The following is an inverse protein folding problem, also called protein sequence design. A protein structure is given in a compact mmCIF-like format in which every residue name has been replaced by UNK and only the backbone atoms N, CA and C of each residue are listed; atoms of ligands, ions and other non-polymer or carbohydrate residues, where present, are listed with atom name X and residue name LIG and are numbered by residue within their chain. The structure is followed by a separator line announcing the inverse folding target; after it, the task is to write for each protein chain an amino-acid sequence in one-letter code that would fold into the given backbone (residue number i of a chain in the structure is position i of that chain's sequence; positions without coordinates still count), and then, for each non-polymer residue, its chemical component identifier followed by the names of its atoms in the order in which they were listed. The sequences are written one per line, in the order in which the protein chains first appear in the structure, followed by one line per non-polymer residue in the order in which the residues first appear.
data_IF_854852837078
#
_entry.id   IF_854852837078
#
_cell.length_a   1.000
_cell.length_b   1.000
_cell.length_c   1.000
_cell.angle_alpha   90.00
_cell.angle_beta   90.00
_cell.angle_gamma   90.00
#
_symmetry.space_group_name_H-M   'P 1'
#
loop_
_entity.id
_entity.type
_entity.pdbx_description
1 polymer ?
#
# COMPACT_ATOMS: atom_id res chain seq x y z
N UNK A 1 -11.38 -0.26 8.44
CA UNK A 1 -10.53 0.10 7.53
C UNK A 1 -9.14 1.22 7.17
N UNK A 2 -8.01 0.73 6.93
CA UNK A 2 -7.29 1.78 6.98
C UNK A 2 -7.75 3.02 6.23
N UNK A 3 -6.85 4.24 6.15
CA UNK A 3 -6.93 5.63 5.05
C UNK A 3 -5.65 5.90 4.38
N UNK A 4 -5.59 5.87 3.39
CA UNK A 4 -4.31 6.39 2.55
C UNK A 4 -4.82 7.51 1.77
N UNK A 5 -4.10 8.57 1.44
CA UNK A 5 -4.37 9.37 0.94
C UNK A 5 -6.25 9.68 0.48
N UNK A 6 -6.81 9.61 1.64
CA UNK A 6 -8.27 9.71 1.72
C UNK A 6 -8.86 8.53 1.27
N UNK A 7 -8.56 7.81 0.91
CA UNK A 7 -9.26 5.84 0.17
C UNK A 7 -8.84 5.11 1.25
N UNK A 8 -10.06 4.75 1.71
CA UNK A 8 -10.36 3.82 2.66
C UNK A 8 -10.19 2.61 2.15
N UNK A 9 -9.00 1.78 2.49
CA UNK A 9 -8.75 0.38 1.83
C UNK A 9 -8.48 -0.95 3.10
N UNK A 10 -9.28 -2.09 2.31
CA UNK A 10 -9.32 -3.15 3.30
C UNK A 10 -8.50 -3.59 4.21
N UNK A 11 -7.75 -3.57 5.29
CA UNK A 11 -6.78 -3.87 5.88
C UNK A 11 -6.01 -5.27 5.59
N UNK A 12 -7.00 -6.43 5.47
CA UNK A 12 -6.41 -7.91 5.43
C UNK A 12 -5.47 -8.04 3.99
N UNK A 13 -5.93 -6.59 3.14
CA UNK A 13 -5.29 -7.39 1.77
C UNK A 13 -3.71 -6.70 1.94
N UNK A 14 -2.41 -7.13 1.41
CA UNK A 14 -1.83 -6.97 1.07
C UNK A 14 -1.45 -5.39 0.59
N UNK A 15 -0.03 -4.72 0.92
CA UNK A 15 -0.40 -3.34 0.72
C UNK A 15 0.56 -3.87 -0.86
N UNK A 16 0.51 -4.63 -1.50
CA UNK A 16 0.63 -4.40 -3.21
C UNK A 16 -0.75 -4.45 -3.70
N UNK A 17 -1.68 -5.02 -3.12
CA UNK A 17 -3.35 -4.87 -3.85
C UNK A 17 -3.99 -3.75 -3.22
N UNK A 18 -3.50 -3.00 -1.76
CA UNK A 18 -4.03 -2.10 -1.63
C UNK A 18 -4.03 -0.60 -2.26
N UNK A 19 -2.69 -0.39 -2.95
CA UNK A 19 -2.08 0.63 -3.76
C UNK A 19 -2.68 0.55 -4.79
N UNK A 20 -3.17 -0.52 -5.16
CA UNK A 20 -4.28 -0.39 -6.61
C UNK A 20 -5.58 -0.10 -6.47
N UNK A 21 -5.79 0.09 -5.14
CA UNK A 21 -7.18 0.79 -4.71
C UNK A 21 -7.02 2.44 -4.48
N UNK A 22 -5.58 2.43 -4.44
CA UNK A 22 -5.40 4.24 -4.53
C UNK A 22 -5.12 4.90 -5.75
N UNK A 23 -4.38 4.28 -6.09
CA UNK A 23 -3.80 4.89 -7.34
C UNK A 23 -4.47 4.63 -9.08
N UNK A 24 -5.28 3.56 -9.06
CA UNK A 24 -5.84 2.85 -10.01
C UNK A 24 -4.71 1.86 -10.67
N UNK A 25 -3.85 1.90 -10.52
CA UNK A 25 -2.38 1.78 -10.62
C UNK A 25 -2.58 -0.06 -10.94
N UNK A 26 -1.79 -1.02 -12.08
CA UNK A 26 -2.11 -2.48 -11.99
C UNK A 26 -0.80 -2.67 -11.05
N UNK A 27 -0.75 -4.12 -10.47
CA UNK A 27 0.24 -4.56 -9.71
C UNK A 27 1.54 -4.21 -9.95
N UNK A 28 1.94 -4.59 -11.24
CA UNK A 28 3.41 -4.74 -11.91
C UNK A 28 3.31 -3.03 -11.19
N UNK A 29 3.14 -2.07 -11.43
CA UNK A 29 3.32 -0.59 -10.74
C UNK A 29 3.40 -0.75 -9.35
N UNK A 30 2.22 -1.37 -8.60
CA UNK A 30 2.46 -1.52 -7.03
C UNK A 30 3.91 -1.75 -7.02
N UNK A 31 4.16 -3.11 -6.83
CA UNK A 31 5.51 -3.60 -6.90
C UNK A 31 6.79 -2.87 -7.43
N UNK A 32 6.69 -2.01 -7.82
CA UNK A 32 7.88 -1.09 -8.65
C UNK A 32 8.01 -0.01 -7.53
N UNK A 33 6.61 0.63 -7.29
CA UNK A 33 6.78 1.46 -5.88
C UNK A 33 7.17 1.01 -4.75
N UNK A 34 6.43 0.13 -4.25
CA UNK A 34 7.12 -0.52 -2.80
C UNK A 34 8.52 -1.16 -3.06
N UNK A 35 9.32 -1.71 -4.10
CA UNK A 35 10.05 -1.68 -4.07
C UNK A 35 11.48 -0.31 -3.95
N UNK A 36 10.96 0.84 -4.85
CA UNK A 36 11.32 1.53 -4.93
C UNK A 36 11.91 2.40 -3.03
N UNK A 37 10.47 1.70 -2.29
CA UNK A 37 10.18 2.57 -1.05
C UNK A 37 10.96 1.18 0.01
N UNK A 38 11.85 0.21 -0.09
CA UNK A 38 11.98 -0.46 0.35
C UNK A 38 11.10 -1.21 1.17
N UNK A 39 9.84 -1.54 0.99
CA UNK A 39 8.51 -1.82 1.63
C UNK A 39 8.51 -3.08 1.10
N UNK A 40 8.18 -4.33 2.18
CA UNK A 40 7.93 -5.50 2.11
C UNK A 40 6.23 -5.38 0.97
N UNK A 41 5.92 -5.95 -0.35
CA UNK A 41 4.68 -6.34 -0.98
C UNK A 41 3.94 -6.80 -0.19
N UNK A 42 4.56 -8.09 0.71
CA UNK A 42 3.80 -9.13 1.33
C UNK A 42 2.72 -8.44 2.74
N UNK A 43 3.22 -7.53 3.12
CA UNK A 43 2.91 -6.56 4.30
C UNK A 43 1.42 -6.46 4.02
N UNK A 44 0.50 -6.91 5.14
CA UNK A 44 -0.64 -6.83 5.24
C UNK A 44 -0.88 -5.05 5.59
N UNK A 45 -1.72 -4.47 4.72
CA UNK A 45 -1.84 -3.09 5.16
C UNK A 45 -2.77 -2.62 6.70
N UNK A 46 -2.92 -4.05 7.66
CA UNK A 46 -3.15 -3.41 8.61
C UNK A 46 -1.65 -3.58 9.92
N UNK A 47 -0.71 -3.76 8.95
CA UNK A 47 0.40 -4.23 9.58
C UNK A 47 1.71 -3.13 9.39
N UNK A 48 1.46 -2.11 8.64
CA UNK A 48 2.28 -0.98 8.27
C UNK A 48 2.00 -0.13 9.09
N UNK A 49 3.54 0.78 9.37
CA UNK A 49 3.58 1.61 10.29
C UNK A 49 3.22 2.88 9.92
N UNK A 50 3.18 3.87 10.99
CA UNK A 50 2.97 5.51 10.26
C UNK A 50 4.00 5.78 9.12
N UNK A 51 5.19 5.52 9.25
CA UNK A 51 6.20 5.84 9.19
C UNK A 51 5.91 5.41 7.27
N UNK A 52 5.51 4.31 7.26
CA UNK A 52 5.34 3.42 6.10
C UNK A 52 4.25 3.91 5.22
N UNK A 53 3.19 3.95 5.91
CA UNK A 53 1.54 4.89 5.23
C UNK A 53 1.94 6.52 4.81
N UNK A 54 3.05 7.13 5.76
CA UNK A 54 3.48 8.47 5.20
C UNK A 54 4.23 8.19 3.78
N UNK A 55 4.99 7.34 3.86
CA UNK A 55 5.71 7.35 2.73
C UNK A 55 4.81 6.70 1.14
N UNK A 56 3.66 6.22 1.71
CA UNK A 56 2.73 6.07 0.55
C UNK A 56 2.31 6.97 0.17
N UNK A 57 2.01 8.41 0.75
CA UNK A 57 1.11 9.67 0.42
C UNK A 57 1.64 9.95 -0.44
#
# INVERSE_FOLDING_TARGET
MARIAGIDIPREKRVEVGLTYIYGIGRSTSLKVLAELGLNPDTKVRDLTEEEVAQLR
#
